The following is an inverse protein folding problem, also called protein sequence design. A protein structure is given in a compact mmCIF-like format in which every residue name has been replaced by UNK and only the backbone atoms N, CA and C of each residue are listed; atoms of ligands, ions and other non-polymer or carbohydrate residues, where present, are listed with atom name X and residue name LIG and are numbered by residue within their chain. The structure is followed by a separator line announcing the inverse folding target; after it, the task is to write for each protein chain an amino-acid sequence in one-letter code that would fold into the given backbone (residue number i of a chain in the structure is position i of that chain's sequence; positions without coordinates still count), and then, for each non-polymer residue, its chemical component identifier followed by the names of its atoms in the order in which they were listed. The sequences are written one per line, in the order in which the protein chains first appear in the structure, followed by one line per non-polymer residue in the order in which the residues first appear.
data_IF_767553479660
#
_entry.id   IF_767553479660
#
_cell.length_a   1.000
_cell.length_b   1.000
_cell.length_c   1.000
_cell.angle_alpha   90.00
_cell.angle_beta   90.00
_cell.angle_gamma   90.00
#
_symmetry.space_group_name_H-M   'P 1'
#
loop_
_entity.id
_entity.type
_entity.pdbx_description
1 polymer ?
#
# COMPACT_ATOMS: atom_id res chain seq x y z
N UNK A 1 0.46 19.80 14.01
CA UNK A 1 1.05 21.13 14.73
C UNK A 1 1.16 22.33 13.36
N UNK A 2 2.36 21.75 12.77
CA UNK A 2 2.37 23.28 11.68
C UNK A 2 1.17 24.00 10.92
N UNK A 3 0.09 22.98 10.60
CA UNK A 3 -1.23 23.55 10.02
C UNK A 3 -1.69 24.29 11.20
N UNK A 4 -1.53 23.69 12.38
CA UNK A 4 -2.54 24.50 13.28
C UNK A 4 -1.54 25.94 13.43
N UNK A 5 -0.33 25.73 13.79
CA UNK A 5 0.10 26.96 13.99
C UNK A 5 0.50 27.97 12.65
N UNK A 6 -0.26 27.56 11.55
CA UNK A 6 -0.38 28.38 10.04
C UNK A 6 -2.04 29.12 10.31
N UNK A 7 -2.82 28.88 11.63
CA UNK A 7 -4.15 29.41 11.42
C UNK A 7 -5.06 28.37 10.80
N UNK A 8 -4.47 27.24 9.73
CA UNK A 8 -5.68 26.51 8.85
C UNK A 8 -6.65 26.57 9.52
N UNK A 9 -6.98 26.13 10.89
CA UNK A 9 -7.70 25.34 11.75
C UNK A 9 -8.37 26.63 12.39
N UNK A 10 -8.40 27.96 12.49
CA UNK A 10 -9.48 28.95 13.22
C UNK A 10 -10.45 28.75 12.90
N UNK A 11 -11.33 28.74 11.49
CA UNK A 11 -12.76 28.57 11.13
C UNK A 11 -13.01 27.07 11.94
N UNK A 12 -12.53 26.44 12.00
CA UNK A 12 -13.06 24.90 12.82
C UNK A 12 -12.83 24.99 13.67
N UNK A 13 -12.13 26.08 15.16
CA UNK A 13 -11.69 25.28 16.45
C UNK A 13 -12.89 25.02 17.44
N UNK A 14 -14.57 25.64 16.69
CA UNK A 14 -15.46 25.02 17.70
C UNK A 14 -15.74 23.99 17.19
N UNK A 15 -15.56 23.35 15.73
CA UNK A 15 -16.27 21.93 15.72
C UNK A 15 -15.62 20.83 15.84
N UNK A 16 -14.00 21.30 16.16
CA UNK A 16 -12.92 20.24 16.24
C UNK A 16 -12.81 20.53 18.30
N UNK A 17 -13.29 21.54 18.81
CA UNK A 17 -13.62 20.98 20.13
C UNK A 17 -14.78 20.07 20.36
N UNK A 18 -15.63 20.63 19.72
CA UNK A 18 -16.70 19.33 19.86
C UNK A 18 -16.48 18.32 19.94
N UNK A 19 -15.50 18.07 18.92
CA UNK A 19 -14.58 16.63 18.40
C UNK A 19 -14.13 16.04 19.75
N UNK A 20 -12.70 16.78 20.53
CA UNK A 20 -12.09 16.43 21.14
C UNK A 20 -13.29 16.01 22.32
N UNK A 21 -14.07 16.88 22.88
CA UNK A 21 -15.01 16.67 24.20
C UNK A 21 -15.51 15.27 23.72
N UNK A 22 -16.29 14.90 22.61
CA UNK A 22 -16.70 13.28 22.32
C UNK A 22 -15.96 12.45 22.43
N UNK A 23 -14.64 12.51 22.07
CA UNK A 23 -13.44 11.16 22.07
C UNK A 23 -13.28 11.56 23.32
N UNK A 24 -13.06 12.61 23.93
CA UNK A 24 -12.66 11.97 25.44
C UNK A 24 -13.91 11.63 26.45
N UNK A 25 -15.39 11.52 26.10
CA UNK A 25 -16.23 10.77 26.87
C UNK A 25 -16.79 9.85 26.85
N UNK A 26 -15.40 9.34 25.39
CA UNK A 26 -15.44 7.89 24.62
C UNK A 26 -14.45 7.00 24.90
N UNK A 27 -13.23 7.00 26.26
CA UNK A 27 -12.29 6.58 26.34
C UNK A 27 -11.85 5.60 25.43
N UNK A 28 -12.69 4.41 25.54
CA UNK A 28 -12.69 3.09 24.86
C UNK A 28 -12.03 3.03 23.73
N UNK A 29 -12.85 4.54 22.59
CA UNK A 29 -12.71 4.31 21.11
C UNK A 29 -11.61 4.94 20.79
N UNK A 30 -11.15 6.26 21.71
CA UNK A 30 -9.69 6.65 21.63
C UNK A 30 -9.11 5.56 21.82
N UNK A 31 -8.93 5.27 22.92
CA UNK A 31 -7.54 4.05 23.44
C UNK A 31 -7.31 3.33 22.14
N UNK A 32 -8.47 2.76 21.82
CA UNK A 32 -8.81 1.45 20.55
C UNK A 32 -7.63 2.21 19.63
N UNK A 33 -7.97 3.55 19.38
CA UNK A 33 -7.63 3.59 17.68
C UNK A 33 -5.99 4.05 18.32
N UNK A 34 -5.46 4.89 19.50
CA UNK A 34 -3.87 5.27 19.35
C UNK A 34 -3.44 3.64 19.83
N UNK A 35 -4.20 2.52 20.43
CA UNK A 35 -3.19 1.92 20.66
C UNK A 35 -2.55 0.68 19.56
N UNK A 36 -3.54 1.11 18.22
CA UNK A 36 -3.67 0.62 16.81
C UNK A 36 -2.38 1.68 16.23
N UNK A 37 -2.54 3.05 16.61
CA UNK A 37 -1.59 3.90 16.03
C UNK A 37 -0.39 3.76 16.51
N UNK A 38 -0.27 3.40 18.04
CA UNK A 38 1.17 3.38 18.43
C UNK A 38 1.80 1.22 18.10
N UNK A 39 1.36 0.72 18.16
CA UNK A 39 1.50 -0.37 17.35
C UNK A 39 2.00 -0.35 16.24
N UNK A 40 1.37 0.32 15.07
CA UNK A 40 2.04 0.28 13.62
C UNK A 40 2.90 0.80 13.48
N UNK A 41 2.74 2.36 13.63
CA UNK A 41 2.84 3.34 13.36
C UNK A 41 4.57 3.94 13.70
N UNK A 42 4.61 3.86 15.00
CA UNK A 42 5.98 3.94 15.41
C UNK A 42 6.42 5.77 15.57
N UNK A 43 7.45 5.76 15.47
CA UNK A 43 7.93 7.75 15.36
C UNK A 43 7.41 8.22 14.93
N UNK A 44 6.50 9.08 14.94
CA UNK A 44 5.46 10.21 14.06
C UNK A 44 6.28 10.77 12.68
N UNK A 45 7.64 11.18 13.13
CA UNK A 45 8.16 11.88 11.96
C UNK A 45 8.40 11.60 10.43
N UNK A 46 9.01 10.68 10.85
CA UNK A 46 9.73 9.64 9.87
C UNK A 46 8.48 9.56 8.51
N UNK A 47 7.03 8.16 9.28
CA UNK A 47 6.12 8.76 8.56
C UNK A 47 5.28 9.37 7.53
N UNK A 48 5.58 10.79 7.94
CA UNK A 48 4.62 11.57 7.62
C UNK A 48 5.29 11.80 6.62
N UNK A 49 6.62 12.42 6.24
CA UNK A 49 7.50 12.83 4.87
C UNK A 49 7.55 11.08 3.53
N UNK A 50 7.16 10.21 4.08
CA UNK A 50 7.32 8.52 3.44
C UNK A 50 5.92 8.54 2.96
N UNK A 51 4.83 8.95 4.08
CA UNK A 51 2.83 9.02 3.25
C UNK A 51 3.33 10.02 2.31
N UNK A 52 3.56 11.28 2.55
CA UNK A 52 3.77 12.38 1.32
C UNK A 52 4.47 12.04 0.02
N UNK A 53 5.68 11.53 0.13
CA UNK A 53 6.22 11.04 -1.09
C UNK A 53 5.42 9.64 -1.90
N UNK A 54 4.47 8.81 -1.29
CA UNK A 54 4.03 7.76 -1.30
C UNK A 54 2.45 8.55 -1.88
N UNK A 55 1.63 9.66 -1.56
CA UNK A 55 1.10 10.09 -2.00
C UNK A 55 1.13 11.10 -3.43
N UNK A 56 2.14 11.65 -3.45
CA UNK A 56 2.84 12.19 -5.22
C UNK A 56 2.96 10.94 -5.98
N UNK A 57 3.67 9.86 -5.94
CA UNK A 57 3.58 8.43 -6.72
C UNK A 57 2.34 7.74 -7.35
N UNK A 58 1.64 8.10 -5.96
CA UNK A 58 0.03 7.46 -6.44
C UNK A 58 -0.67 8.14 -7.13
N UNK A 59 -0.94 9.27 -7.29
CA UNK A 59 -1.46 10.59 -8.98
C UNK A 59 -0.58 10.77 -9.83
N UNK A 60 0.35 9.85 -9.46
CA UNK A 60 1.37 9.11 -11.20
C UNK A 60 1.32 8.18 -11.62
N UNK A 61 0.22 7.55 -10.79
CA UNK A 61 0.09 6.10 -11.56
C UNK A 61 -0.26 5.84 -13.21
N UNK A 62 0.57 5.11 -13.69
CA UNK A 62 0.65 5.01 -15.47
C UNK A 62 0.17 3.10 -15.34
N UNK A 63 -0.74 3.18 -16.28
CA UNK A 63 -0.95 1.85 -17.00
C UNK A 63 0.51 0.79 -17.38
N UNK A 64 0.88 -0.08 -16.88
CA UNK A 64 1.75 -1.08 -17.11
C UNK A 64 1.59 -1.03 -18.87
N UNK A 65 2.36 -1.41 -19.49
CA UNK A 65 1.80 -1.48 -21.14
C UNK A 65 1.70 -3.05 -21.33
N UNK A 66 0.73 -3.65 -22.22
CA UNK A 66 0.23 -4.35 -22.17
C UNK A 66 1.41 -5.47 -22.40
N UNK A 67 2.18 -5.40 -23.40
CA UNK A 67 3.42 -6.22 -23.80
C UNK A 67 4.20 -6.73 -22.84
N UNK A 68 4.29 -5.76 -21.44
CA UNK A 68 5.18 -6.10 -19.88
C UNK A 68 4.39 -7.11 -19.68
N UNK A 69 2.87 -6.73 -19.65
CA UNK A 69 2.18 -7.55 -18.59
C UNK A 69 2.16 -9.10 -19.45
N UNK A 70 2.43 -9.40 -20.66
CA UNK A 70 2.13 -10.48 -21.34
C UNK A 70 3.64 -11.30 -21.35
N UNK A 71 5.03 -10.41 -21.33
CA UNK A 71 6.07 -10.98 -21.05
C UNK A 71 5.88 -11.44 -19.40
N UNK A 72 5.26 -10.73 -18.51
CA UNK A 72 5.76 -10.97 -17.11
C UNK A 72 5.01 -12.52 -16.29
N UNK A 73 3.93 -13.40 -17.58
CA UNK A 73 3.67 -14.22 -17.46
C UNK A 73 3.96 -15.04 -18.43
N UNK A 74 3.92 -15.14 -19.34
CA UNK A 74 4.46 -15.65 -20.48
C UNK A 74 6.01 -16.22 -20.69
N UNK A 75 7.02 -15.36 -20.12
CA UNK A 75 8.05 -16.17 -19.83
C UNK A 75 8.26 -16.69 -18.67
N UNK A 76 7.94 -16.60 -17.37
CA UNK A 76 7.76 -17.71 -16.64
C UNK A 76 7.20 -19.20 -16.98
N UNK A 77 5.89 -19.50 -17.87
CA UNK A 77 5.52 -20.63 -18.30
C UNK A 77 6.06 -20.67 -18.94
N UNK A 78 6.79 -19.97 -20.41
CA UNK A 78 7.65 -20.88 -21.22
C UNK A 78 8.78 -21.27 -20.51
N UNK A 79 9.73 -20.63 -20.12
CA UNK A 79 10.74 -21.98 -19.05
C UNK A 79 10.04 -22.68 -18.06
N UNK A 80 8.98 -22.45 -17.49
CA UNK A 80 9.03 -23.88 -16.40
C UNK A 80 8.13 -24.97 -17.29
N UNK A 81 6.89 -24.50 -18.13
CA UNK A 81 7.23 -25.90 -19.62
C UNK A 81 8.44 -26.30 -20.47
N UNK A 82 9.45 -25.59 -20.76
CA UNK A 82 10.55 -25.87 -21.03
C UNK A 82 11.47 -26.71 -20.06
N UNK A 83 11.73 -26.62 -18.96
CA UNK A 83 11.99 -27.35 -18.35
C UNK A 83 11.44 -28.84 -17.85
N UNK A 84 10.07 -28.55 -17.60
CA UNK A 84 8.79 -29.95 -17.75
C UNK A 84 9.57 -30.90 -18.98
N UNK A 85 9.17 -30.28 -20.04
CA UNK A 85 9.57 -30.72 -21.07
C UNK A 85 11.19 -31.77 -21.04
N UNK A 86 12.15 -30.78 -21.10
CA UNK A 86 13.48 -31.36 -20.49
C UNK A 86 13.62 -32.37 -19.84
N UNK A 87 13.15 -32.59 -18.40
CA UNK A 87 12.45 -33.21 -17.35
C UNK A 87 12.11 -34.74 -18.17
N UNK A 88 10.98 -34.76 -19.22
CA UNK A 88 10.55 -35.59 -20.16
C UNK A 88 11.52 -36.21 -21.51
N UNK A 89 12.71 -35.55 -21.30
CA UNK A 89 13.41 -36.11 -22.07
C UNK A 89 12.77 -35.85 -23.73
N UNK A 90 12.22 -34.54 -23.95
CA UNK A 90 11.50 -34.75 -25.05
C UNK A 90 12.73 -33.45 -25.52
N UNK A 91 13.23 -32.28 -25.29
CA UNK A 91 13.74 -31.93 -25.10
C UNK A 91 15.55 -31.96 -24.55
N UNK A 92 16.85 -31.24 -25.26
CA UNK A 92 17.55 -31.28 -23.99
C UNK A 92 17.49 -29.99 -23.41
N UNK A 93 18.28 -30.28 -22.07
CA UNK A 93 18.84 -29.52 -21.31
C UNK A 93 19.08 -28.27 -21.36
N UNK A 94 19.66 -27.73 -22.74
CA UNK A 94 20.21 -26.26 -22.86
C UNK A 94 19.57 -24.99 -24.09
N UNK A 95 17.82 -25.96 -24.06
CA UNK A 95 17.25 -24.39 -24.35
C UNK A 95 16.39 -24.13 -23.11
N UNK A 96 15.92 -24.65 -21.87
CA UNK A 96 15.80 -24.74 -20.62
C UNK A 96 16.71 -23.51 -20.30
N UNK A 97 17.67 -24.26 -20.33
CA UNK A 97 18.93 -23.50 -19.61
C UNK A 97 19.06 -21.83 -20.18
N UNK A 98 18.86 -21.56 -21.13
CA UNK A 98 19.13 -20.00 -21.87
C UNK A 98 17.76 -19.48 -21.68
N UNK A 99 16.47 -20.32 -21.48
CA UNK A 99 15.24 -19.61 -21.31
C UNK A 99 15.73 -18.97 -19.64
N UNK A 100 15.83 -20.15 -19.00
CA UNK A 100 16.46 -19.63 -16.99
C UNK A 100 17.10 -18.51 -17.29
N UNK A 101 18.45 -18.66 -17.74
CA UNK A 101 19.30 -17.58 -17.90
C UNK A 101 19.07 -15.67 -18.42
N UNK A 102 18.41 -15.58 -19.34
CA UNK A 102 17.45 -14.87 -20.12
C UNK A 102 16.43 -14.18 -19.08
N UNK A 103 15.70 -15.03 -18.63
CA UNK A 103 14.67 -14.79 -17.53
C UNK A 103 15.20 -14.00 -16.58
N UNK A 104 16.63 -14.62 -15.69
CA UNK A 104 16.94 -13.86 -14.90
C UNK A 104 17.63 -12.47 -15.12
N UNK A 105 18.41 -12.43 -16.29
CA UNK A 105 18.71 -11.40 -16.98
C UNK A 105 17.72 -10.74 -16.92
N UNK A 106 16.61 -10.69 -17.13
CA UNK A 106 15.59 -9.47 -17.78
C UNK A 106 14.85 -9.30 -16.46
N UNK A 107 14.57 -10.28 -15.26
CA UNK A 107 14.04 -10.04 -13.72
C UNK A 107 14.96 -9.04 -13.26
N UNK A 108 16.31 -9.12 -13.17
CA UNK A 108 17.58 -8.17 -12.69
C UNK A 108 17.30 -6.76 -13.15
N UNK A 109 17.29 -6.88 -14.85
CA UNK A 109 17.25 -5.45 -14.87
C UNK A 109 15.78 -5.08 -14.68
N UNK A 110 14.79 -5.76 -14.93
CA UNK A 110 13.66 -5.08 -14.11
C UNK A 110 13.36 -4.72 -13.21
N UNK A 111 14.27 -5.52 -12.19
CA UNK A 111 14.13 -5.15 -10.84
C UNK A 111 14.92 -3.56 -10.61
N UNK A 112 15.78 -3.48 -11.08
CA UNK A 112 16.82 -2.36 -10.46
C UNK A 112 16.12 -0.65 -11.66
N UNK A 113 15.10 -1.28 -12.70
CA UNK A 113 14.17 0.14 -12.89
C UNK A 113 12.92 0.48 -12.13
N UNK A 114 12.21 -0.76 -10.99
CA UNK A 114 11.21 0.05 -10.08
C UNK A 114 11.45 -0.49 -8.55
N UNK A 115 12.96 -0.73 -8.02
CA UNK A 115 13.58 -0.49 -7.05
C UNK A 115 13.05 0.22 -5.90
N UNK A 116 13.28 1.57 -6.30
CA UNK A 116 12.96 2.78 -5.46
C UNK A 116 11.31 2.77 -4.73
N UNK A 117 10.38 1.84 -6.01
CA UNK A 117 9.03 2.28 -5.54
C UNK A 117 8.66 0.82 -4.91
N UNK A 118 9.75 -0.20 -5.29
CA UNK A 118 9.14 -1.29 -4.40
C UNK A 118 10.11 -1.21 -3.03
N UNK A 119 10.87 -0.69 -2.31
CA UNK A 119 11.43 -0.24 -1.61
C UNK A 119 10.55 0.57 -0.39
N UNK A 120 9.84 1.55 -1.41
CA UNK A 120 8.72 2.54 -0.82
C UNK A 120 7.58 1.98 -0.22
N UNK A 121 6.85 0.95 -0.78
CA UNK A 121 5.94 0.53 -0.39
C UNK A 121 6.18 -0.85 0.44
N UNK A 122 7.38 -1.22 0.63
CA UNK A 122 7.83 -2.09 1.58
C UNK A 122 8.16 -1.78 3.15
N UNK A 123 8.40 -0.29 2.73
CA UNK A 123 8.75 0.43 4.25
C UNK A 123 7.43 0.93 4.81
N UNK A 124 6.26 1.30 3.79
CA UNK A 124 5.28 1.84 4.30
C UNK A 124 4.09 0.04 4.51
N UNK A 125 4.71 -1.16 4.29
CA UNK A 125 3.75 -2.46 4.86
C UNK A 125 3.28 -2.35 6.39
N UNK A 126 4.61 -1.81 7.41
CA UNK A 126 3.26 -1.38 8.68
C UNK A 126 2.72 -0.16 8.89
N UNK A 127 2.95 0.83 8.40
CA UNK A 127 1.52 1.85 8.54
C UNK A 127 0.29 1.89 7.90
N UNK A 128 0.68 1.35 6.27
CA UNK A 128 -0.81 0.82 5.99
C UNK A 128 -1.07 -0.06 6.44
N UNK A 129 -0.54 -1.53 7.39
CA UNK A 129 -1.56 -2.16 7.83
C UNK A 129 -2.68 -1.17 9.08
N UNK A 130 -1.68 -0.42 9.31
CA UNK A 130 -2.33 0.46 10.64
C UNK A 130 -3.54 1.55 10.41
N UNK A 131 -3.44 1.75 8.86
CA UNK A 131 -4.39 2.99 8.06
C UNK A 131 -5.74 1.66 8.19
N UNK A 132 -5.03 0.28 7.58
CA UNK A 132 -6.37 -0.29 7.18
C UNK A 132 -7.37 -0.59 8.37
N UNK A 133 -6.77 -0.65 9.68
CA UNK A 133 -7.15 -0.96 10.64
C UNK A 133 -7.68 0.16 11.29
N UNK A 134 -7.11 1.27 11.04
CA UNK A 134 -7.66 2.31 11.88
C UNK A 134 -8.91 3.24 10.77
N UNK A 135 -9.05 3.20 9.76
CA UNK A 135 -10.68 3.27 8.72
C UNK A 135 -11.34 2.16 9.28
N UNK A 136 -11.20 0.76 9.53
CA UNK A 136 -11.99 -0.08 9.87
C UNK A 136 -12.57 0.19 11.49
N UNK A 137 -11.49 0.67 12.02
CA UNK A 137 -12.65 0.85 13.67
C UNK A 137 -12.68 2.59 13.54
N UNK A 138 -12.34 3.55 13.17
CA UNK A 138 -13.32 4.56 12.10
C UNK A 138 -14.76 4.22 11.60
N UNK A 139 -14.42 3.76 11.09
CA UNK A 139 -16.25 3.23 10.28
C UNK A 139 -17.29 2.70 10.88
N UNK A 140 -16.58 1.94 12.02
CA UNK A 140 -17.68 1.00 13.25
C UNK A 140 -18.12 1.87 14.56
N UNK A 141 -17.34 3.21 14.86
CA UNK A 141 -17.70 4.40 15.15
C UNK A 141 -19.24 4.92 15.18
N UNK A 142 -19.39 5.27 16.43
CA UNK A 142 -21.19 6.10 15.91
C UNK A 142 -20.48 7.78 16.44
N UNK A 143 -20.33 8.22 15.22
CA UNK A 143 -19.93 9.96 16.37
C UNK A 143 -21.15 10.65 16.02
N UNK A 144 -20.85 12.06 17.32
CA UNK A 144 -22.57 12.95 16.74
C UNK A 144 -21.69 14.05 16.48
N UNK A 145 -20.43 14.51 16.84
CA UNK A 145 -19.66 15.61 16.46
C UNK A 145 -19.38 16.09 14.66
N UNK A 146 -20.13 17.08 14.24
CA UNK A 146 -20.32 17.09 12.93
C UNK A 146 -18.62 17.06 12.21
N UNK A 147 -17.92 17.21 12.77
CA UNK A 147 -16.70 17.40 12.28
C UNK A 147 -16.40 15.90 12.00
N UNK A 148 -16.54 14.77 13.20
CA UNK A 148 -15.80 13.50 12.50
C UNK A 148 -16.98 13.00 12.12
N UNK A 149 -18.18 12.92 11.78
CA UNK A 149 -19.17 12.78 11.02
C UNK A 149 -18.58 12.91 9.55
N UNK A 150 -18.36 14.01 9.45
CA UNK A 150 -17.79 14.52 7.39
C UNK A 150 -16.47 13.35 7.21
N UNK A 151 -15.43 13.29 8.28
CA UNK A 151 -14.82 12.58 8.19
C UNK A 151 -14.42 11.16 8.29
N UNK A 152 -15.36 10.31 8.99
CA UNK A 152 -15.63 9.06 8.80
C UNK A 152 -16.50 9.06 7.45
N UNK A 153 -17.45 9.74 6.98
CA UNK A 153 -18.05 9.42 5.48
C UNK A 153 -17.45 9.34 4.73
N UNK A 154 -16.27 10.46 4.77
CA UNK A 154 -15.28 10.22 3.73
C UNK A 154 -14.27 8.87 3.88
N UNK A 155 -14.33 8.02 4.39
CA UNK A 155 -13.74 6.78 4.73
C UNK A 155 -15.17 5.80 4.25
N UNK A 156 -16.39 6.09 4.75
CA UNK A 156 -17.45 5.09 4.35
C UNK A 156 -18.09 5.33 3.06
N UNK A 157 -18.80 6.12 2.72
CA UNK A 157 -19.15 6.54 1.47
C UNK A 157 -18.44 6.55 0.23
N UNK A 158 -16.83 6.96 0.26
CA UNK A 158 -16.56 7.68 -0.60
C UNK A 158 -16.14 5.73 -1.34
N UNK A 159 -16.84 5.22 -1.00
CA UNK A 159 -16.62 3.33 -1.63
C UNK A 159 -15.40 2.74 -1.55
N UNK A 160 -14.82 2.20 -0.81
CA UNK A 160 -14.12 1.37 -0.54
C UNK A 160 -12.67 1.85 -0.05
N UNK A 161 -12.80 2.65 0.92
CA UNK A 161 -11.69 3.01 1.74
C UNK A 161 -10.83 1.79 2.35
N UNK A 162 -11.95 0.96 3.36
CA UNK A 162 -11.58 0.13 3.55
C UNK A 162 -10.58 -1.35 2.87
N UNK A 163 -11.56 -0.97 1.85
CA UNK A 163 -10.87 -1.93 0.43
C UNK A 163 -10.09 -1.40 0.08
N UNK A 164 -9.68 -0.35 -0.56
CA UNK A 164 -8.62 0.35 -0.88
C UNK A 164 -6.87 -0.32 -0.20
N UNK A 165 -7.50 0.42 1.39
CA UNK A 165 -6.19 0.30 1.98
C UNK A 165 -5.89 -1.73 2.56
N UNK A 166 -6.78 -2.25 2.87
CA UNK A 166 -6.82 -3.56 2.75
C UNK A 166 -5.65 -4.31 1.43
N UNK A 167 -6.29 -3.81 0.29
CA UNK A 167 -5.98 -3.90 -0.81
C UNK A 167 -4.52 -3.98 -1.17
N UNK A 168 -3.87 -2.24 -0.47
CA UNK A 168 -2.71 -2.21 -0.84
C UNK A 168 -1.85 -2.39 0.39
N UNK A 169 -2.50 -2.62 1.86
CA UNK A 169 -1.88 -3.45 3.19
C UNK A 169 -1.23 -5.01 2.02
N UNK A 170 -2.21 -5.60 1.52
CA UNK A 170 -2.29 -6.63 0.86
C UNK A 170 -0.46 -6.42 -0.10
N UNK A 171 -0.69 -6.02 -1.10
CA UNK A 171 0.13 -5.73 -2.11
C UNK A 171 1.82 -5.46 -1.71
N UNK A 172 2.07 -4.39 -0.24
CA UNK A 172 2.73 -4.42 0.61
C UNK A 172 3.16 -5.46 1.20
N UNK A 173 2.20 -6.25 1.60
CA UNK A 173 2.69 -7.95 2.39
C UNK A 173 3.42 -8.61 1.21
N UNK A 174 2.81 -8.78 0.26
CA UNK A 174 3.52 -9.61 -0.75
C UNK A 174 4.87 -9.00 -0.95
N UNK A 175 5.61 -8.34 -0.67
CA UNK A 175 6.71 -7.57 -0.61
C UNK A 175 7.92 -8.15 0.29
N UNK A 176 7.37 -8.36 1.32
CA UNK A 176 7.74 -9.07 2.73
C UNK A 176 8.75 -10.70 2.31
N UNK A 177 8.47 -11.09 1.35
CA UNK A 177 9.07 -12.15 0.42
C UNK A 177 10.65 -11.70 0.31
N UNK A 178 11.11 -10.26 0.34
CA UNK A 178 12.54 -9.78 0.15
C UNK A 178 13.60 -10.46 1.02
N UNK A 179 12.74 -10.91 2.16
CA UNK A 179 13.45 -11.50 3.44
C UNK A 179 13.67 -12.72 3.68
N UNK A 180 13.19 -13.29 2.59
CA UNK A 180 13.01 -14.87 2.33
C UNK A 180 14.15 -15.00 1.87
N UNK A 181 14.43 -16.63 1.93
CA UNK A 181 15.39 -17.72 0.78
C UNK A 181 14.64 -17.51 0.04
N UNK A 182 13.32 -17.85 -0.48
CA UNK A 182 12.71 -17.99 -1.58
C UNK A 182 12.72 -17.03 -2.52
N UNK A 183 13.10 -15.40 -1.97
CA UNK A 183 13.32 -14.53 -3.06
C UNK A 183 13.63 -14.31 -4.20
N UNK A 184 14.79 -14.88 -4.46
CA UNK A 184 15.61 -14.80 -5.72
C UNK A 184 14.94 -15.94 -6.64
N UNK A 185 14.24 -16.79 -6.52
CA UNK A 185 13.78 -17.87 -7.18
C UNK A 185 12.52 -17.34 -7.72
N UNK A 186 11.90 -16.51 -6.71
CA UNK A 186 10.44 -16.19 -6.66
C UNK A 186 10.57 -14.43 -7.60
N UNK A 187 11.54 -14.04 -7.40
CA UNK A 187 11.85 -13.02 -8.31
C UNK A 187 12.03 -13.25 -9.63
N UNK A 188 13.35 -13.96 -9.66
CA UNK A 188 14.31 -14.74 -11.00
C UNK A 188 13.21 -15.02 -11.58
N UNK A 189 12.56 -16.14 -11.14
CA UNK A 189 11.78 -17.47 -11.92
C UNK A 189 9.63 -16.68 -12.49
N UNK A 190 9.33 -16.56 -11.31
CA UNK A 190 8.64 -15.58 -11.48
C UNK A 190 8.25 -14.58 -11.86
N UNK A 191 9.21 -13.44 -11.55
CA UNK A 191 9.02 -11.70 -11.78
C UNK A 191 8.06 -11.01 -10.72
N UNK A 192 8.23 -11.44 -9.64
CA UNK A 192 7.43 -11.38 -8.66
C UNK A 192 7.31 -9.71 -8.36
N UNK A 193 8.37 -9.00 -8.15
CA UNK A 193 8.57 -7.99 -8.08
C UNK A 193 7.55 -6.73 -9.25
N UNK A 194 7.56 -8.03 -10.27
CA UNK A 194 6.71 -6.98 -11.97
C UNK A 194 5.61 -7.36 -11.61
N UNK A 195 4.60 -8.28 -10.76
CA UNK A 195 3.47 -8.87 -10.39
C UNK A 195 2.89 -8.11 -9.08
N UNK A 196 3.72 -7.72 -7.95
CA UNK A 196 3.80 -6.42 -7.55
C UNK A 196 3.21 -5.24 -7.49
N UNK A 197 4.03 -4.54 -8.40
CA UNK A 197 4.12 -3.87 -8.64
C UNK A 197 2.84 -3.26 -10.19
N UNK A 198 2.88 -4.18 -10.70
CA UNK A 198 1.57 -3.87 -11.56
C UNK A 198 0.62 -4.18 -10.44
N UNK A 199 -0.09 -4.56 -9.80
CA UNK A 199 -0.97 -4.81 -8.63
C UNK A 199 -1.01 -3.00 -8.16
N UNK A 200 0.05 -3.11 -7.78
CA UNK A 200 0.03 -1.34 -7.23
C UNK A 200 -0.46 -0.44 -8.30
N UNK A 201 -0.09 -0.27 -9.19
CA UNK A 201 -0.25 0.52 -10.73
C UNK A 201 -1.82 0.39 -10.93
N UNK A 202 -2.40 -0.97 -10.87
CA UNK A 202 -4.20 -0.75 -10.98
C UNK A 202 -4.65 -0.38 -9.78
N UNK A 203 -4.20 -0.62 -8.68
CA UNK A 203 -4.38 0.10 -7.50
C UNK A 203 -4.14 1.75 -7.32
N UNK A 204 -3.83 2.30 -7.90
CA UNK A 204 -3.20 3.49 -8.18
C UNK A 204 -4.17 4.37 -9.17
N UNK A 205 -4.72 3.45 -9.96
CA UNK A 205 -5.93 3.55 -11.17
C UNK A 205 -7.28 3.96 -10.80
N UNK A 206 -7.47 2.77 -9.59
CA UNK A 206 -8.51 2.58 -9.28
C UNK A 206 -8.71 3.66 -8.06
N UNK A 207 -7.83 3.70 -7.46
CA UNK A 207 -8.46 4.23 -5.59
C UNK A 207 -7.47 5.78 -5.70
N UNK A 208 -6.09 5.83 -6.19
CA UNK A 208 -5.39 6.80 -6.51
C UNK A 208 -5.67 8.45 -5.99
N UNK A 209 -6.78 8.70 -6.78
CA UNK A 209 -8.01 9.90 -6.60
C UNK A 209 -8.29 10.63 -5.32
N UNK A 210 -8.96 8.91 -5.07
CA UNK A 210 -9.47 9.16 -3.19
C UNK A 210 -8.67 8.93 -2.34
N UNK A 211 -7.56 7.79 -2.41
CA UNK A 211 -6.71 7.74 -1.69
C UNK A 211 -5.98 9.59 -0.53
N UNK A 212 -5.93 10.27 -1.27
CA UNK A 212 -5.38 11.13 -0.71
C UNK A 212 -6.59 12.19 0.92
N UNK A 213 -7.58 11.62 0.31
CA UNK A 213 -8.38 11.99 0.77
C UNK A 213 -8.41 10.86 2.00
N UNK A 214 -8.84 10.02 2.05
CA UNK A 214 -8.09 9.09 2.92
C UNK A 214 -7.28 8.75 4.21
N UNK A 215 -6.14 8.75 3.51
CA UNK A 215 -5.12 9.16 4.16
C UNK A 215 -5.01 10.77 5.13
N UNK A 216 -5.96 12.05 4.49
CA UNK A 216 -6.14 12.91 5.36
C UNK A 216 -7.02 12.77 6.33
N UNK A 217 -8.22 12.12 6.36
CA UNK A 217 -9.65 11.98 7.24
C UNK A 217 -8.90 10.78 8.22
N UNK A 218 -7.95 10.27 8.12
CA UNK A 218 -7.22 9.54 9.07
C UNK A 218 -6.02 10.36 9.88
N UNK A 219 -5.42 11.06 9.34
CA UNK A 219 -4.59 11.70 10.00
C UNK A 219 -5.37 13.35 10.62
N UNK A 220 -6.37 13.47 10.41
CA UNK A 220 -7.24 14.55 10.92
C UNK A 220 -7.81 13.79 12.85
N UNK A 221 -8.14 12.46 12.15
CA UNK A 221 -8.39 12.12 13.50
C UNK A 221 -7.21 11.39 14.50
N UNK A 222 -6.01 11.48 14.03
CA UNK A 222 -5.11 11.18 14.48
C UNK A 222 -4.38 12.71 15.50
N UNK A 223 -5.12 13.98 15.04
CA UNK A 223 -4.64 15.12 15.44
C UNK A 223 -5.73 15.21 16.75
N UNK A 224 -5.90 14.78 16.75
CA UNK A 224 -7.68 14.61 18.18
C UNK A 224 -6.68 13.94 19.29
N UNK A 225 -6.53 13.20 19.19
CA UNK A 225 -5.99 12.36 20.54
C UNK A 225 -4.45 12.78 20.54
#
# INVERSE_FOLDING_TARGET
LARALKGEYLAQLDERAAAVQELSQTPEGAIKLESIAQKYIGEKKENREQVEKFLQIIRNGKKAPLWKTILSFGLPVATITAVLAAMMGIIGFKPAFFLIAAQLFLSMYANGAIKDTLDMLYDLYRPLAAYDKLAKAINTGKYEAPYLKERAAKLGDLGGAEEGLRALSRISAMLKVQNSLFYLPLCGLMMWNYHALRLFNNWCLKYGRKAGEWFQAIGDFEELY
#
